data_IF_489540043843
#
_entry.id   IF_489540043843
#
_cell.length_a   1.000
_cell.length_b   1.000
_cell.length_c   1.000
_cell.angle_alpha   90.00
_cell.angle_beta   90.00
_cell.angle_gamma   90.00
#
_symmetry.space_group_name_H-M   'P 1'
#
loop_
_entity.id
_entity.type
_entity.pdbx_description
1 polymer ?
#
# COMPACT_ATOMS: atom_id res chain seq x y z
N UNK A 1 11.70 9.19 27.02
CA UNK A 1 12.17 8.09 26.33
C UNK A 1 11.31 6.93 26.52
N UNK A 2 11.40 6.62 27.69
CA UNK A 2 10.66 5.22 28.13
C UNK A 2 9.23 5.12 27.50
N UNK A 3 8.00 6.05 27.53
CA UNK A 3 7.07 5.70 26.82
C UNK A 3 6.90 5.28 25.49
N UNK A 4 7.92 6.06 24.88
CA UNK A 4 8.06 5.47 23.23
C UNK A 4 7.94 3.65 22.86
N UNK A 5 9.11 3.08 23.90
CA UNK A 5 9.21 1.74 23.79
C UNK A 5 8.40 1.02 24.58
N UNK A 6 7.51 1.51 25.56
CA UNK A 6 6.24 0.79 25.82
C UNK A 6 5.56 0.80 24.68
N UNK A 7 4.70 1.55 23.77
CA UNK A 7 4.14 1.86 23.03
C UNK A 7 4.25 0.65 22.36
N UNK A 8 5.88 0.75 21.20
CA UNK A 8 6.29 -0.65 20.54
C UNK A 8 6.23 -1.23 20.77
N UNK A 9 6.47 -1.98 22.23
CA UNK A 9 6.22 -3.21 23.03
C UNK A 9 5.05 -3.69 22.86
N UNK A 10 3.83 -3.02 23.38
CA UNK A 10 2.57 -3.19 23.57
C UNK A 10 1.73 -3.74 21.61
N UNK A 11 2.36 -2.78 20.93
CA UNK A 11 1.78 -2.82 19.13
C UNK A 11 2.79 -4.56 18.97
N UNK A 12 4.01 -4.61 19.38
CA UNK A 12 4.67 -5.70 19.00
C UNK A 12 3.74 -7.11 19.96
N UNK A 13 3.60 -7.11 21.43
CA UNK A 13 2.92 -8.02 21.60
C UNK A 13 1.56 -8.50 21.36
N UNK A 14 0.18 -7.62 20.68
CA UNK A 14 -0.97 -7.11 19.96
C UNK A 14 -0.35 -8.22 18.38
N UNK A 15 0.39 -8.05 17.62
CA UNK A 15 0.72 -8.54 16.14
C UNK A 15 1.43 -9.92 16.57
N UNK A 16 1.96 -10.31 17.45
CA UNK A 16 2.76 -11.39 17.92
C UNK A 16 1.75 -12.14 18.47
N UNK A 17 0.96 -11.84 19.56
CA UNK A 17 -0.08 -12.78 20.26
C UNK A 17 -1.55 -12.11 19.85
N UNK A 18 -2.45 -13.08 18.90
CA UNK A 18 -4.10 -12.64 19.25
C UNK A 18 -5.10 -12.76 19.83
N UNK A 19 -4.05 -11.79 21.17
CA UNK A 19 -4.77 -11.05 22.27
C UNK A 19 -5.76 -9.84 21.70
N UNK A 20 -6.93 -9.77 22.73
CA UNK A 20 -7.82 -8.43 22.09
C UNK A 20 -6.73 -7.45 22.44
N UNK A 21 -7.64 -6.03 22.25
CA UNK A 21 -7.41 -4.76 23.07
C UNK A 21 -8.08 -4.93 24.10
N UNK A 22 -8.47 -5.64 24.80
CA UNK A 22 -9.41 -5.40 25.67
C UNK A 22 -8.21 -6.37 26.60
N UNK A 23 -7.74 -7.59 26.51
CA UNK A 23 -6.68 -8.00 27.20
C UNK A 23 -5.64 -7.39 27.58
N UNK A 24 -4.90 -6.22 26.78
CA UNK A 24 -4.05 -5.47 26.37
C UNK A 24 -3.81 -4.32 27.39
N UNK A 25 -5.40 -4.44 27.20
CA UNK A 25 -5.71 -3.01 28.10
C UNK A 25 -5.96 -3.13 29.68
N UNK A 26 -6.48 -4.50 30.04
CA UNK A 26 -6.52 -5.22 31.14
C UNK A 26 -5.16 -5.27 31.73
N UNK A 27 -4.10 -5.81 31.18
CA UNK A 27 -2.36 -6.29 30.77
C UNK A 27 -1.80 -5.37 31.69
N UNK A 28 -1.97 -4.01 30.54
CA UNK A 28 -0.91 -2.69 31.00
C UNK A 28 -1.69 -1.60 31.29
N UNK A 29 -2.77 -1.93 32.49
CA UNK A 29 -3.29 -0.54 32.69
C UNK A 29 -3.96 0.60 31.57
N UNK A 30 -3.98 0.49 30.51
CA UNK A 30 -3.99 1.54 29.24
C UNK A 30 -5.43 1.05 28.60
N UNK A 31 -6.01 2.36 28.34
CA UNK A 31 -7.19 2.12 27.76
C UNK A 31 -7.49 1.66 26.19
N UNK A 32 -7.94 0.60 26.50
CA UNK A 32 -8.13 -0.47 24.54
C UNK A 32 -7.81 1.09 23.37
N UNK A 33 -8.93 2.27 24.00
CA UNK A 33 -8.71 2.87 22.35
C UNK A 33 -7.47 3.32 22.02
N UNK A 34 -6.97 3.67 23.15
CA UNK A 34 -5.25 4.36 23.22
C UNK A 34 -4.65 3.14 22.23
N UNK A 35 -4.77 1.80 22.58
CA UNK A 35 -3.88 1.17 22.33
C UNK A 35 -4.26 0.44 20.62
N UNK A 36 -5.59 0.67 20.55
CA UNK A 36 -6.34 0.44 18.85
C UNK A 36 -5.74 1.75 18.00
N UNK A 37 -5.46 2.75 18.61
CA UNK A 37 -5.16 4.29 18.12
C UNK A 37 -3.27 3.96 17.69
N UNK A 38 -2.72 2.98 18.58
CA UNK A 38 -1.19 3.06 18.22
C UNK A 38 -0.90 1.93 17.17
N UNK A 39 -2.22 1.10 17.09
CA UNK A 39 -1.96 -0.57 15.90
C UNK A 39 -2.15 0.18 14.76
N UNK A 40 -3.78 0.96 14.53
CA UNK A 40 -3.59 1.86 13.86
C UNK A 40 -2.60 2.94 12.64
N UNK A 41 -1.61 3.67 13.65
CA UNK A 41 -0.99 4.26 13.29
C UNK A 41 0.11 3.43 12.99
N UNK A 42 0.49 1.92 13.36
CA UNK A 42 1.86 1.46 12.84
C UNK A 42 1.85 0.61 11.47
N UNK A 43 0.11 0.33 11.58
CA UNK A 43 -0.25 -0.44 10.03
C UNK A 43 -0.32 0.31 8.85
N UNK A 44 -0.91 1.79 9.34
CA UNK A 44 -0.74 3.04 8.01
C UNK A 44 -2.65 3.31 7.58
N UNK A 45 -3.54 2.79 8.49
CA UNK A 45 -4.62 2.36 8.17
C UNK A 45 -5.49 3.63 8.79
N UNK A 46 -4.72 4.06 9.40
CA UNK A 46 -5.53 6.05 9.84
C UNK A 46 -6.34 6.55 8.56
N UNK A 47 -7.33 6.40 8.39
CA UNK A 47 -7.92 6.72 7.54
C UNK A 47 -8.30 8.54 7.18
N UNK A 48 -8.49 9.08 8.63
CA UNK A 48 -7.81 10.98 8.74
C UNK A 48 -6.51 10.50 9.85
N UNK A 49 -5.37 11.00 9.79
CA UNK A 49 -3.61 11.38 10.90
C UNK A 49 -4.89 13.04 11.11
N UNK A 50 -4.16 12.63 12.25
CA UNK A 50 -4.85 14.06 13.03
C UNK A 50 -4.03 15.00 12.19
N UNK A 51 -4.26 16.36 11.50
CA UNK A 51 -4.23 17.38 10.81
C UNK A 51 -3.02 18.06 11.64
N UNK A 52 -1.69 17.30 11.49
CA UNK A 52 -0.31 18.02 12.02
C UNK A 52 -0.82 19.29 11.64
N UNK A 53 -0.47 20.54 12.29
CA UNK A 53 -0.55 21.95 11.97
C UNK A 53 0.39 22.11 10.86
N UNK A 54 -0.12 22.32 9.85
CA UNK A 54 1.07 23.01 8.61
C UNK A 54 1.99 23.47 8.50
N UNK A 55 3.23 23.30 9.24
CA UNK A 55 3.88 24.17 8.94
C UNK A 55 4.33 24.01 7.26
N UNK A 56 4.25 25.13 7.06
CA UNK A 56 4.34 25.51 5.42
C UNK A 56 5.76 24.82 5.27
N UNK A 57 5.74 23.41 4.25
CA UNK A 57 6.79 23.41 3.91
C UNK A 57 7.82 24.31 2.86
N UNK A 58 8.80 24.39 3.93
CA UNK A 58 9.98 25.31 3.46
C UNK A 58 10.46 24.57 2.13
N UNK A 59 11.00 25.42 1.40
CA UNK A 59 11.51 24.37 -0.02
C UNK A 59 12.69 23.41 0.25
N UNK A 60 13.46 23.44 0.95
CA UNK A 60 14.58 22.75 1.42
C UNK A 60 14.56 21.33 1.85
N UNK A 61 13.25 20.51 2.15
CA UNK A 61 12.89 19.40 2.68
C UNK A 61 12.54 18.14 1.05
N UNK A 62 12.87 19.06 -0.07
CA UNK A 62 12.76 18.28 -1.18
C UNK A 62 14.38 17.64 -2.07
N UNK A 63 15.31 17.46 -0.69
CA UNK A 63 16.39 17.47 -0.72
C UNK A 63 16.12 15.61 -1.03
N UNK A 64 16.40 15.09 -2.25
CA UNK A 64 16.89 14.15 -3.16
C UNK A 64 17.20 12.94 -1.98
N UNK A 65 15.86 12.05 -1.68
CA UNK A 65 16.37 10.81 -1.18
C UNK A 65 16.31 10.22 -2.65
N UNK A 66 17.67 9.43 -2.51
CA UNK A 66 17.82 8.55 -3.47
C UNK A 66 16.80 7.35 -3.45
N UNK A 67 15.88 7.42 -4.60
CA UNK A 67 15.01 6.28 -5.05
C UNK A 67 15.84 5.16 -4.41
N UNK A 68 15.29 4.45 -3.75
CA UNK A 68 15.48 3.32 -2.97
C UNK A 68 16.47 2.20 -4.44
N UNK A 69 17.28 1.82 -4.80
CA UNK A 69 17.54 1.41 -6.24
C UNK A 69 16.60 0.35 -6.78
N UNK A 70 16.10 -0.92 -5.99
CA UNK A 70 14.87 -1.34 -5.69
C UNK A 70 13.82 -0.72 -7.09
N UNK A 71 13.30 0.57 -6.39
CA UNK A 71 12.07 1.31 -6.53
C UNK A 71 12.90 2.20 -8.03
N UNK A 72 13.71 1.58 -8.82
CA UNK A 72 14.45 2.50 -9.99
C UNK A 72 14.31 1.39 -11.02
N UNK A 73 14.59 0.12 -10.39
CA UNK A 73 14.22 -1.02 -10.92
C UNK A 73 13.33 -1.55 -11.11
N UNK A 74 12.11 -1.33 -10.40
CA UNK A 74 10.55 -2.16 -10.69
C UNK A 74 10.09 -1.21 -11.56
N UNK A 75 10.71 0.23 -11.78
CA UNK A 75 9.84 1.51 -12.38
C UNK A 75 10.60 1.02 -13.89
N UNK A 76 11.47 0.63 -13.76
CA UNK A 76 11.91 0.07 -15.75
C UNK A 76 11.69 -1.24 -16.08
N UNK A 77 11.36 -2.23 -14.51
CA UNK A 77 10.62 -3.47 -15.23
C UNK A 77 9.21 -3.10 -15.72
N UNK A 78 8.64 -3.03 -14.86
CA UNK A 78 7.22 -2.09 -14.76
C UNK A 78 7.10 -1.07 -16.53
N UNK A 79 8.17 -0.49 -16.82
CA UNK A 79 8.38 0.28 -18.42
C UNK A 79 7.90 -0.57 -19.13
N UNK A 80 8.97 -2.01 -19.19
CA UNK A 80 9.32 -2.68 -20.24
C UNK A 80 8.34 -3.81 -20.64
N UNK A 81 7.74 -3.81 -19.30
CA UNK A 81 6.46 -4.74 -19.23
C UNK A 81 5.08 -4.32 -20.06
N UNK A 82 4.80 -2.90 -19.88
CA UNK A 82 3.97 -2.16 -20.64
C UNK A 82 4.07 -2.11 -21.61
N UNK A 83 5.23 -1.64 -22.40
CA UNK A 83 5.53 -1.89 -23.93
C UNK A 83 5.56 -3.15 -24.77
N UNK A 84 6.07 -4.37 -23.83
CA UNK A 84 5.46 -5.46 -24.44
C UNK A 84 3.91 -5.90 -24.25
N UNK A 85 3.33 -5.66 -23.38
CA UNK A 85 1.87 -5.72 -23.32
C UNK A 85 1.16 -4.95 -24.53
N UNK A 86 1.51 -4.15 -24.62
CA UNK A 86 1.39 -2.74 -26.05
C UNK A 86 1.97 -2.96 -27.47
N UNK A 87 3.00 -3.90 -27.62
CA UNK A 87 3.15 -4.25 -28.69
C UNK A 87 2.68 -5.51 -28.73
N UNK A 88 2.49 -6.59 -28.06
CA UNK A 88 1.19 -7.73 -28.09
C UNK A 88 -0.32 -7.19 -28.47
N UNK A 89 -0.47 -6.45 -27.59
CA UNK A 89 -1.95 -6.34 -28.16
C UNK A 89 -1.88 -5.49 -29.79
N UNK A 90 -1.03 -4.84 -30.44
CA UNK A 90 -1.29 -4.48 -31.76
C UNK A 90 -0.90 -5.44 -32.47
N UNK A 91 -0.19 -6.63 -32.12
CA UNK A 91 0.02 -7.62 -33.03
C UNK A 91 -1.11 -8.43 -33.37
N UNK A 92 -2.10 -8.89 -32.08
CA UNK A 92 -3.31 -9.14 -31.94
C UNK A 92 -4.09 -8.38 -32.80
N UNK A 93 -3.96 -7.29 -32.94
CA UNK A 93 -5.30 -6.59 -33.60
C UNK A 93 -5.00 -6.76 -35.17
N UNK A 94 -3.71 -6.75 -35.40
CA UNK A 94 -2.98 -7.26 -36.98
C UNK A 94 -3.64 -8.27 -37.28
N UNK A 95 -3.16 -9.51 -36.52
CA UNK A 95 -3.59 -10.63 -37.04
C UNK A 95 -5.40 -11.28 -36.76
N UNK A 96 -6.03 -10.00 -36.04
CA UNK A 96 -7.61 -10.10 -36.60
C UNK A 96 -7.93 -9.57 -37.34
N UNK A 97 -7.17 -8.39 -38.02
CA UNK A 97 -7.70 -7.94 -39.08
C UNK A 97 -7.32 -8.74 -40.65
N UNK A 98 -6.33 -9.31 -40.65
CA UNK A 98 -5.34 -10.11 -41.77
C UNK A 98 -6.27 -11.40 -41.22
N UNK A 99 -6.92 -12.22 -40.59
CA UNK A 99 -7.19 -13.55 -40.55
C UNK A 99 -8.84 -13.15 -40.35
N UNK A 100 -9.54 -12.00 -40.22
CA UNK A 100 -10.88 -12.09 -40.19
C UNK A 100 -11.58 -13.12 -39.06
N UNK A 101 -10.83 -13.36 -38.32
CA UNK A 101 -11.25 -13.98 -36.88
C UNK A 101 -11.18 -13.04 -35.67
N UNK A 102 -12.18 -13.06 -34.79
CA UNK A 102 -11.81 -12.83 -33.75
C UNK A 102 -10.98 -13.30 -32.86
N UNK A 103 -9.74 -13.04 -32.52
CA UNK A 103 -8.76 -13.89 -31.46
C UNK A 103 -8.90 -13.67 -29.94
N UNK A 104 -9.29 -12.32 -29.66
CA UNK A 104 -9.84 -11.59 -28.16
C UNK A 104 -11.12 -12.11 -27.58
N UNK A 105 -11.03 -12.83 -26.43
CA UNK A 105 -12.55 -12.97 -25.83
C UNK A 105 -13.03 -12.18 -25.79
N UNK A 106 -14.40 -11.78 -26.35
CA UNK A 106 -15.60 -11.08 -26.46
C UNK A 106 -16.56 -11.10 -25.08
N UNK A 107 -16.22 -9.85 -24.14
CA UNK A 107 -16.49 -9.77 -22.92
C UNK A 107 -18.44 -10.45 -23.14
N UNK A 108 -18.04 -11.55 -22.76
CA UNK A 108 -19.77 -11.70 -22.28
C UNK A 108 -20.96 -12.01 -23.00
N UNK A 109 -21.95 -13.37 -23.10
CA UNK A 109 -23.10 -12.91 -23.97
C UNK A 109 -24.13 -12.21 -23.01
N UNK A 110 -25.02 -11.71 -23.59
CA UNK A 110 -26.26 -11.19 -22.64
C UNK A 110 -26.73 -11.97 -22.06
N UNK A 111 -27.27 -12.12 -20.85
CA UNK A 111 -28.17 -12.91 -20.25
C UNK A 111 -29.53 -12.63 -20.38
N UNK A 112 -29.96 -13.36 -21.15
CA UNK A 112 -31.62 -13.17 -21.45
C UNK A 112 -32.18 -14.10 -20.19
#
# INVERSE_FOLDING_TARGET
>A
MKERKLRERIVAEYLLGGLSYRTLGEKHGINFYQIRRWVLKHEGQMKNPPKVKSVKPSPDLQRDIPLSNDVKELQAELRKARLQNEVLLEVIKIAEEELGIPIRKKAGTKQS
#
